data_IF_256961153831
#
_entry.id   IF_256961153831
#
_cell.length_a   1.000
_cell.length_b   1.000
_cell.length_c   1.000
_cell.angle_alpha   90.00
_cell.angle_beta   90.00
_cell.angle_gamma   90.00
#
_symmetry.space_group_name_H-M   'P 1'
#
loop_
_entity.id
_entity.type
_entity.pdbx_description
1 polymer ?
#
# COMPACT_ATOMS: atom_id res chain seq x y z
N UNK A 1 3.96 9.44 4.22
CA UNK A 1 3.59 7.76 4.72
C UNK A 1 3.93 7.36 3.79
N UNK A 2 4.23 6.12 3.84
CA UNK A 2 5.05 5.21 3.01
C UNK A 2 3.95 3.85 2.87
N UNK A 3 4.23 3.17 1.58
CA UNK A 3 3.80 1.66 1.88
C UNK A 3 5.05 0.61 1.58
N UNK A 4 5.15 -0.19 2.90
CA UNK A 4 5.74 -1.22 2.44
C UNK A 4 5.50 -2.14 1.09
N UNK A 5 6.66 -2.89 0.12
CA UNK A 5 6.13 -3.42 -0.23
C UNK A 5 7.04 -4.50 -0.67
N UNK A 6 7.00 -6.02 -0.27
CA UNK A 6 7.64 -7.09 0.29
C UNK A 6 7.15 -8.13 -0.48
N UNK A 7 7.72 -9.60 -1.37
CA UNK A 7 7.82 -10.83 -1.63
C UNK A 7 7.29 -11.88 -0.45
N UNK A 8 6.44 -12.30 -0.49
CA UNK A 8 6.08 -13.74 0.07
C UNK A 8 5.98 -14.70 -0.43
N UNK A 9 6.10 -15.95 0.02
CA UNK A 9 5.63 -17.26 -0.97
C UNK A 9 4.42 -17.59 -0.82
N UNK A 10 3.62 -17.62 -1.85
CA UNK A 10 2.60 -17.57 -2.08
C UNK A 10 1.72 -19.53 -1.56
N UNK A 11 1.66 -19.34 -0.20
CA UNK A 11 0.76 -20.81 0.80
C UNK A 11 0.56 -20.14 2.22
N UNK A 12 -0.53 -21.26 2.51
CA UNK A 12 -0.41 -21.15 3.89
C UNK A 12 0.30 -20.41 4.91
N UNK A 13 0.15 -19.36 5.75
CA UNK A 13 0.87 -19.00 7.00
C UNK A 13 1.64 -18.25 6.39
N UNK A 14 2.17 -17.53 5.06
CA UNK A 14 2.96 -16.54 4.54
C UNK A 14 2.91 -15.50 5.10
N UNK A 15 1.50 -14.56 5.12
CA UNK A 15 1.10 -13.56 5.64
C UNK A 15 1.30 -13.48 7.33
N UNK A 16 0.57 -14.59 7.56
CA UNK A 16 0.75 -14.49 9.42
C UNK A 16 2.41 -14.33 9.49
N UNK A 17 3.06 -15.05 9.22
CA UNK A 17 4.90 -14.48 9.52
C UNK A 17 5.20 -13.61 9.61
N UNK A 18 4.74 -12.91 8.91
CA UNK A 18 4.98 -11.53 8.53
C UNK A 18 4.21 -10.38 9.57
N UNK A 19 2.73 -10.52 9.96
CA UNK A 19 2.24 -9.60 10.60
C UNK A 19 2.90 -10.08 12.08
N UNK A 20 2.63 -11.45 11.72
CA UNK A 20 3.34 -11.72 13.22
C UNK A 20 4.74 -11.56 13.82
N UNK A 21 5.76 -10.72 13.46
CA UNK A 21 6.71 -10.15 13.67
C UNK A 21 6.96 -8.81 13.42
N UNK A 22 5.86 -8.84 12.98
CA UNK A 22 5.61 -6.75 12.80
C UNK A 22 5.14 -6.65 14.24
N UNK A 23 3.75 -7.59 14.41
CA UNK A 23 3.17 -7.56 15.72
C UNK A 23 3.71 -7.72 17.48
N UNK A 24 4.58 -8.69 17.16
CA UNK A 24 5.81 -8.95 18.15
C UNK A 24 6.81 -7.20 18.73
N UNK A 25 6.57 -6.81 17.40
CA UNK A 25 7.16 -5.11 18.06
C UNK A 25 6.33 -3.95 18.32
N UNK A 26 4.88 -4.41 18.43
CA UNK A 26 3.89 -3.53 19.06
C UNK A 26 3.26 -2.46 17.72
N UNK A 27 3.98 -3.02 16.38
CA UNK A 27 3.27 -2.39 15.47
C UNK A 27 1.87 -3.11 14.93
N UNK A 28 1.15 -1.81 14.62
CA UNK A 28 -0.26 -2.07 13.76
C UNK A 28 -0.28 -2.18 12.30
N UNK A 29 -0.89 -2.88 11.29
CA UNK A 29 -0.84 -3.07 10.17
C UNK A 29 -2.26 -2.25 10.37
N UNK A 30 -2.09 -1.20 9.17
CA UNK A 30 -3.28 -0.01 8.77
C UNK A 30 -3.82 0.05 7.60
N UNK A 31 -3.01 -0.56 6.47
CA UNK A 31 -4.14 -1.23 5.26
C UNK A 31 -2.87 -2.26 4.64
N UNK A 32 -3.28 -2.64 3.79
CA UNK A 32 -2.63 -3.89 3.08
C UNK A 32 -3.59 -4.18 1.93
N UNK A 33 -2.63 -4.51 1.04
CA UNK A 33 -3.18 -5.39 0.10
C UNK A 33 -2.01 -6.24 -1.03
N UNK A 34 -2.35 -7.70 -1.30
CA UNK A 34 -1.76 -8.76 -2.03
C UNK A 34 -2.25 -8.91 -3.67
N UNK A 35 -1.54 -9.50 -4.12
CA UNK A 35 -1.74 -9.87 -5.17
C UNK A 35 -0.81 -11.11 -5.70
N UNK A 36 -1.16 -12.42 -6.04
CA UNK A 36 -0.29 -13.58 -6.81
C UNK A 36 0.03 -13.87 -7.52
N UNK A 37 1.23 -14.21 -8.36
CA UNK A 37 1.10 -14.82 -9.39
C UNK A 37 2.38 -16.27 -9.07
N UNK A 38 2.05 -16.98 -9.57
CA UNK A 38 2.38 -18.28 -8.92
C UNK A 38 3.14 -18.28 -7.86
N UNK A 39 3.70 -19.40 -7.73
CA UNK A 39 4.33 -19.36 -6.07
C UNK A 39 4.95 -18.02 -5.19
N UNK A 40 4.75 -17.33 -5.86
CA UNK A 40 5.45 -15.99 -4.80
C UNK A 40 3.76 -14.89 -5.15
N UNK A 41 3.51 -14.12 -4.15
CA UNK A 41 2.93 -13.29 -3.67
C UNK A 41 3.49 -11.98 -3.12
N UNK A 42 2.96 -10.63 -4.07
CA UNK A 42 3.38 -9.20 -3.70
C UNK A 42 2.27 -8.83 -3.03
N UNK A 43 2.78 -8.25 -1.39
CA UNK A 43 2.43 -7.88 -0.50
C UNK A 43 2.84 -6.17 -0.79
N UNK A 44 1.81 -5.20 -0.28
CA UNK A 44 1.86 -3.94 -0.42
C UNK A 44 1.01 -3.32 0.91
N UNK A 45 1.93 -3.11 2.03
CA UNK A 45 1.39 -2.63 3.47
C UNK A 45 1.69 -1.36 3.93
N UNK A 46 0.94 -0.60 4.93
CA UNK A 46 0.85 0.09 5.52
C UNK A 46 1.03 0.21 7.11
N UNK A 47 1.60 0.98 7.86
CA UNK A 47 1.82 0.45 9.33
C UNK A 47 1.62 1.84 10.26
N UNK A 48 0.93 1.41 11.76
CA UNK A 48 1.36 3.23 12.25
C UNK A 48 2.12 3.51 12.65
N UNK A 49 3.55 2.34 12.22
CA UNK A 49 4.95 3.13 12.68
C UNK A 49 6.05 2.65 11.84
N UNK A 50 6.30 3.62 10.53
CA UNK A 50 7.33 2.73 9.43
C UNK A 50 8.66 2.75 10.21
N UNK A 51 9.12 3.58 10.51
CA UNK A 51 10.47 3.31 10.85
C UNK A 51 10.72 2.03 11.78
N UNK A 52 9.79 1.74 13.13
CA UNK A 52 9.87 0.51 13.57
C UNK A 52 9.67 -0.63 12.73
N UNK A 53 8.93 -0.75 11.54
CA UNK A 53 8.20 -1.71 10.33
C UNK A 53 9.66 -1.69 9.63
N UNK A 54 10.97 -0.72 9.26
CA UNK A 54 12.11 -0.86 8.22
C UNK A 54 13.01 -1.83 9.40
N UNK A 55 12.89 -1.75 10.86
CA UNK A 55 13.78 -2.18 11.22
C UNK A 55 13.11 -3.89 11.94
N UNK A 56 11.99 -4.12 11.54
CA UNK A 56 11.91 -5.64 11.86
C UNK A 56 12.04 -6.30 10.07
N UNK A 57 11.72 -5.75 9.60
CA UNK A 57 12.03 -6.00 8.34
C UNK A 57 13.47 -6.18 7.68
N UNK A 58 14.47 -5.38 8.22
CA UNK A 58 15.40 -5.55 8.04
C UNK A 58 16.05 -6.71 8.82
N UNK A 59 16.12 -6.66 10.02
CA UNK A 59 16.27 -7.54 11.75
C UNK A 59 16.14 -8.94 10.69
N UNK A 60 15.17 -9.39 10.12
CA UNK A 60 14.69 -10.33 9.92
C UNK A 60 14.98 -10.94 7.93
N UNK A 61 15.54 -9.87 7.84
CA UNK A 61 16.03 -10.04 6.55
C UNK A 61 14.91 -10.03 5.25
N UNK A 62 13.93 -9.51 5.34
CA UNK A 62 13.11 -9.70 4.20
C UNK A 62 13.70 -8.24 3.37
N UNK A 63 13.50 -8.34 2.12
CA UNK A 63 13.69 -7.68 0.95
C UNK A 63 12.16 -6.94 0.98
N UNK A 64 12.61 -5.48 1.15
CA UNK A 64 11.19 -4.82 0.91
C UNK A 64 11.55 -3.37 -0.14
N UNK A 65 10.37 -2.77 -0.71
CA UNK A 65 11.05 -1.43 -0.89
C UNK A 65 9.53 -0.70 -0.27
N UNK A 66 9.93 0.92 -0.57
CA UNK A 66 9.40 1.76 0.08
C UNK A 66 8.90 2.39 -0.71
N UNK A 67 7.48 2.56 -0.75
CA UNK A 67 6.94 3.71 -2.01
C UNK A 67 5.87 4.66 -1.01
N UNK A 68 6.36 6.27 -1.29
CA UNK A 68 5.57 6.91 -0.85
C UNK A 68 3.81 6.95 -1.77
N UNK A 69 3.02 7.34 -0.40
CA UNK A 69 1.43 6.94 -0.42
C UNK A 69 0.86 8.12 -0.47
N UNK A 70 -0.05 8.34 -1.52
CA UNK A 70 -1.08 9.41 -1.56
C UNK A 70 -2.67 9.05 -1.24
N UNK A 71 -3.32 9.12 -0.62
CA UNK A 71 -5.02 9.03 -0.45
C UNK A 71 -5.49 9.89 -0.89
N UNK A 72 -6.75 9.63 -1.97
CA UNK A 72 -8.14 10.42 -2.43
C UNK A 72 -9.22 9.43 -1.60
N UNK A 73 -10.34 10.39 -1.66
CA UNK A 73 -11.81 9.74 -0.93
C UNK A 73 -12.17 9.45 -2.50
N UNK A 74 -12.88 8.67 -2.80
CA UNK A 74 -13.49 8.62 -4.22
C UNK A 74 -14.71 8.00 -4.33
N UNK A 75 -15.89 8.47 -4.93
CA UNK A 75 -17.21 7.47 -4.78
C UNK A 75 -17.58 6.49 -5.51
N UNK A 76 -18.27 5.58 -4.72
CA UNK A 76 -18.16 4.19 -4.98
C UNK A 76 -19.24 4.28 -6.07
N UNK A 77 -18.75 4.87 -7.22
CA UNK A 77 -19.83 4.67 -7.97
C UNK A 77 -19.24 4.24 -9.87
N UNK A 78 -19.19 3.92 -11.02
CA UNK A 78 -18.63 3.56 -12.18
C UNK A 78 -17.87 4.73 -12.61
N UNK A 79 -16.75 4.57 -12.63
CA UNK A 79 -15.90 5.64 -13.35
C UNK A 79 -14.77 6.39 -12.02
N UNK A 80 -15.05 6.12 -11.35
CA UNK A 80 -14.21 7.11 -9.89
C UNK A 80 -12.91 6.64 -10.10
N UNK A 81 -12.47 5.46 -10.05
CA UNK A 81 -11.16 5.33 -10.30
C UNK A 81 -10.49 5.60 -11.64
N UNK A 82 -11.42 5.35 -13.00
CA UNK A 82 -11.14 5.72 -13.68
C UNK A 82 -10.81 6.77 -13.87
N UNK A 83 -11.39 8.47 -13.53
CA UNK A 83 -11.34 8.72 -13.20
C UNK A 83 -9.93 9.59 -12.76
N UNK A 84 -9.56 8.65 -11.31
CA UNK A 84 -8.44 9.11 -10.21
C UNK A 84 -6.97 8.78 -11.46
N UNK A 85 -7.15 7.63 -11.90
CA UNK A 85 -6.07 6.93 -12.31
C UNK A 85 -5.75 7.30 -13.67
N UNK A 86 -6.88 8.54 -14.15
CA UNK A 86 -6.43 9.38 -15.73
C UNK A 86 -5.70 10.40 -15.00
N UNK A 87 -6.26 10.98 -13.75
CA UNK A 87 -5.79 12.78 -13.58
C UNK A 87 -4.34 12.29 -13.86
N UNK A 88 -3.75 10.77 -12.76
CA UNK A 88 -2.21 10.59 -12.07
C UNK A 88 -1.58 10.25 -13.83
N UNK A 89 -2.00 9.64 -14.35
CA UNK A 89 -1.60 9.24 -15.76
C UNK A 89 -1.08 10.49 -16.33
N UNK A 90 -2.00 11.45 -16.37
CA UNK A 90 -2.04 12.70 -17.04
C UNK A 90 -1.22 13.49 -16.69
N UNK A 91 -0.61 13.18 -15.41
CA UNK A 91 0.56 14.46 -14.87
C UNK A 91 1.50 13.67 -14.50
N UNK A 92 1.75 12.37 -15.47
CA UNK A 92 2.95 11.47 -15.14
C UNK A 92 3.56 10.65 -14.16
N UNK A 93 2.45 10.43 -12.87
CA UNK A 93 2.71 10.06 -12.30
C UNK A 93 2.65 8.62 -12.39
N UNK A 94 3.49 7.38 -12.29
CA UNK A 94 3.22 6.19 -12.07
C UNK A 94 2.84 5.83 -10.87
N UNK A 95 1.94 4.57 -10.44
CA UNK A 95 1.70 3.68 -9.68
C UNK A 95 1.53 2.48 -8.96
N UNK A 96 2.93 2.13 -8.03
CA UNK A 96 3.66 0.94 -8.32
C UNK A 96 2.45 0.07 -7.18
N UNK A 97 1.24 0.82 -6.07
CA UNK A 97 0.22 -0.23 -5.57
C UNK A 97 -0.83 0.79 -5.44
N UNK A 98 -2.01 0.25 -5.49
CA UNK A 98 -3.28 0.98 -4.62
C UNK A 98 -3.89 -0.27 -3.73
N UNK A 99 -4.74 0.45 -2.79
CA UNK A 99 -5.46 -0.37 -1.71
C UNK A 99 -6.35 0.33 -1.11
N UNK A 100 -7.78 0.23 -0.39
CA UNK A 100 -8.52 0.70 0.25
C UNK A 100 -8.04 1.17 1.45
N UNK A 101 -7.88 2.18 2.62
CA UNK A 101 -7.29 2.21 3.50
C UNK A 101 -8.62 2.90 4.58
N UNK A 102 -9.43 3.27 4.41
CA UNK A 102 -10.59 3.36 4.85
C UNK A 102 -12.13 3.57 4.26
N UNK A 103 -12.70 3.75 4.76
CA UNK A 103 -14.37 4.49 4.49
C UNK A 103 -14.79 5.47 4.94
N UNK A 104 -15.52 6.74 4.31
CA UNK A 104 -16.14 8.00 5.03
C UNK A 104 -17.49 7.68 4.56
N UNK A 105 -18.64 7.50 5.20
CA UNK A 105 -19.67 7.36 4.42
C UNK A 105 -20.34 6.08 3.09
N UNK A 106 -20.28 6.80 2.18
CA UNK A 106 -20.27 5.75 0.43
C UNK A 106 -19.08 6.25 0.12
N UNK A 107 -18.28 6.86 0.58
CA UNK A 107 -16.77 7.47 -0.40
C UNK A 107 -15.85 6.34 0.29
N UNK A 108 -15.29 5.44 -0.71
CA UNK A 108 -13.95 4.62 -0.40
C UNK A 108 -12.69 5.43 -0.40
N UNK A 109 -12.36 5.66 0.44
CA UNK A 109 -10.80 6.06 0.83
C UNK A 109 -9.52 5.36 -0.06
N UNK A 110 -8.94 5.76 -1.08
CA UNK A 110 -8.37 4.86 -1.79
C UNK A 110 -6.76 5.45 -1.64
N UNK A 111 -5.74 4.72 -1.13
CA UNK A 111 -4.13 4.68 -1.33
C UNK A 111 -3.61 4.29 -2.18
N UNK A 112 -2.76 5.38 -3.11
CA UNK A 112 -2.03 4.97 -3.93
C UNK A 112 -0.10 5.14 -3.79
N UNK A 113 0.11 4.29 -3.84
CA UNK A 113 1.65 3.94 -3.65
C UNK A 113 2.45 4.78 -5.00
N UNK A 114 2.79 5.72 -5.09
CA UNK A 114 3.36 6.38 -6.69
C UNK A 114 5.19 7.01 -6.40
N UNK A 115 5.52 6.77 -7.29
CA UNK A 115 6.75 7.34 -8.02
C UNK A 115 7.12 8.68 -7.32
N UNK A 116 6.03 9.51 -7.78
CA UNK A 116 5.90 11.04 -7.45
C UNK A 116 4.37 11.80 -6.76
N UNK A 117 4.57 11.47 -5.06
CA UNK A 117 4.01 11.98 -3.99
C UNK A 117 3.58 13.80 -4.54
N UNK A 118 4.11 14.49 -4.71
CA UNK A 118 3.62 15.54 -4.87
C UNK A 118 3.00 16.21 -6.28
N UNK A 119 3.34 15.62 -7.42
CA UNK A 119 2.35 15.06 -8.34
C UNK A 119 1.40 14.85 -8.12
N UNK A 120 1.36 13.71 -7.72
CA UNK A 120 -0.05 13.13 -7.52
C UNK A 120 -0.90 13.64 -6.36
N UNK A 121 -0.56 14.59 -5.47
CA UNK A 121 -1.04 15.08 -4.50
C UNK A 121 -1.95 16.28 -5.26
N UNK A 122 -1.15 16.71 -5.78
CA UNK A 122 -1.99 18.03 -7.20
C UNK A 122 -2.69 17.60 -7.88
N UNK A 123 -2.52 16.40 -8.47
CA UNK A 123 -2.89 15.99 -9.54
C UNK A 123 -4.58 15.21 -8.86
N UNK A 124 -4.59 14.37 -7.87
CA UNK A 124 -5.58 13.94 -7.19
C UNK A 124 -6.53 15.31 -6.49
N UNK A 125 -6.48 16.26 -6.24
CA UNK A 125 -6.93 17.42 -5.96
C UNK A 125 -7.10 17.42 -4.28
#
# INVERSE_FOLDING_TARGET
MNAFIVELPNRPGSLAMLAEAIAERGINVTGAAGATAGDVGTLAFTTDNEGATRGVLGDRGWVFREVPVVTASLEDVPGTLASAARRLGDAGVNIETMFPSGMDGSKVRMAFGVDNADAASRALG
#
